data_IF_979261471607
#
_entry.id   IF_979261471607
#
_cell.length_a   1.000
_cell.length_b   1.000
_cell.length_c   1.000
_cell.angle_alpha   90.00
_cell.angle_beta   90.00
_cell.angle_gamma   90.00
#
_symmetry.space_group_name_H-M   'P 1'
#
loop_
_entity.id
_entity.type
_entity.pdbx_description
1 polymer ?
#
# COMPACT_ATOMS: atom_id res chain seq x y z
N UNK A 1 46.67 38.74 34.40
CA UNK A 1 46.58 37.46 35.06
C UNK A 1 44.85 37.33 35.17
N UNK A 2 44.24 36.59 34.35
CA UNK A 2 44.53 35.81 33.43
C UNK A 2 42.60 35.35 32.61
N UNK A 3 42.75 35.45 31.16
CA UNK A 3 42.05 34.80 30.30
C UNK A 3 41.69 33.50 30.46
N UNK A 4 40.53 32.81 30.65
CA UNK A 4 39.75 31.62 30.60
C UNK A 4 39.10 31.23 29.73
N UNK A 5 39.74 31.25 28.44
CA UNK A 5 39.04 30.33 27.44
C UNK A 5 38.31 29.15 27.47
N UNK A 6 37.24 28.70 27.63
CA UNK A 6 36.54 27.28 27.33
C UNK A 6 36.59 26.77 25.95
N UNK A 7 37.12 25.43 25.46
CA UNK A 7 37.08 24.85 24.30
C UNK A 7 35.59 24.07 24.35
N UNK A 8 34.62 24.19 23.27
CA UNK A 8 33.37 23.68 22.91
C UNK A 8 34.31 22.52 21.71
N UNK A 9 34.04 21.63 21.83
CA UNK A 9 34.39 19.98 21.01
C UNK A 9 33.11 20.00 21.07
N UNK A 10 32.78 20.42 19.23
CA UNK A 10 31.77 19.31 18.93
C UNK A 10 32.53 18.14 17.98
N UNK A 11 31.66 17.25 18.00
CA UNK A 11 31.74 15.77 17.53
C UNK A 11 30.70 15.54 16.84
N UNK A 12 30.99 15.35 15.20
CA UNK A 12 30.40 15.51 13.60
C UNK A 12 30.23 13.87 13.75
N UNK A 13 28.85 13.77 14.22
CA UNK A 13 28.10 12.24 13.95
C UNK A 13 27.78 12.44 12.45
N UNK A 14 28.58 11.55 11.40
CA UNK A 14 28.50 11.38 9.99
C UNK A 14 27.18 10.37 10.22
N UNK A 15 26.46 10.31 9.69
CA UNK A 15 25.47 9.56 9.39
C UNK A 15 25.71 8.40 8.12
N UNK A 16 25.62 7.07 8.86
CA UNK A 16 26.45 6.08 7.62
C UNK A 16 25.09 6.18 6.37
N UNK A 17 25.28 6.63 5.39
CA UNK A 17 24.94 5.72 4.29
C UNK A 17 24.81 4.74 4.13
N UNK A 18 23.61 3.97 4.56
CA UNK A 18 23.22 2.81 3.95
C UNK A 18 23.02 2.12 2.67
N UNK A 19 24.47 2.22 2.07
CA UNK A 19 24.09 1.44 0.07
C UNK A 19 22.97 0.26 -0.11
N UNK A 20 21.55 0.67 -0.50
CA UNK A 20 20.47 0.18 -0.53
C UNK A 20 21.53 -0.82 -1.79
N UNK A 21 21.29 -2.04 -1.74
CA UNK A 21 21.64 -3.24 -2.52
C UNK A 21 20.55 -3.18 -4.03
N UNK A 22 20.93 -2.67 -4.95
CA UNK A 22 20.05 -3.05 -6.46
C UNK A 22 20.03 -4.25 -6.38
N UNK A 23 19.10 -4.79 -6.52
CA UNK A 23 18.74 -6.14 -7.22
C UNK A 23 19.21 -6.33 -8.68
N UNK A 24 20.13 -6.79 -9.18
CA UNK A 24 20.37 -7.03 -10.20
C UNK A 24 20.26 -7.85 -11.69
N UNK A 25 19.05 -8.61 -11.37
CA UNK A 25 18.89 -9.58 -12.33
C UNK A 25 17.44 -10.78 -11.43
N UNK A 26 16.93 -11.08 -11.92
CA UNK A 26 15.55 -11.87 -11.52
C UNK A 26 14.71 -11.44 -10.31
N UNK A 27 14.88 -10.10 -10.11
CA UNK A 27 13.99 -9.45 -8.85
C UNK A 27 12.64 -9.84 -9.10
N UNK A 28 11.93 -10.39 -7.84
CA UNK A 28 11.08 -10.58 -7.44
C UNK A 28 10.17 -9.54 -7.84
N UNK A 29 8.50 -9.43 -7.93
CA UNK A 29 8.12 -8.06 -8.10
C UNK A 29 8.25 -7.48 -6.84
N UNK A 30 8.94 -6.08 -6.50
CA UNK A 30 9.20 -5.07 -5.60
C UNK A 30 8.03 -5.26 -4.56
N UNK A 31 7.59 -5.71 -3.18
CA UNK A 31 6.63 -5.48 -2.46
C UNK A 31 6.31 -3.77 -2.09
N UNK A 32 5.03 -3.39 -1.97
CA UNK A 32 4.76 -2.32 -1.96
C UNK A 32 4.41 -2.05 -0.74
N UNK A 33 5.19 -0.50 -0.12
CA UNK A 33 5.40 -1.07 1.15
C UNK A 33 5.21 1.06 1.18
N UNK A 34 4.24 1.89 2.34
CA UNK A 34 4.39 2.67 2.69
C UNK A 34 5.38 3.18 4.07
N UNK A 35 5.17 4.64 4.08
CA UNK A 35 5.82 5.17 5.33
C UNK A 35 4.52 5.11 6.28
N UNK A 36 4.79 4.18 7.87
CA UNK A 36 4.05 4.05 8.58
C UNK A 36 3.16 5.55 9.31
N UNK A 37 1.53 5.62 8.92
CA UNK A 37 1.15 6.92 9.54
C UNK A 37 0.86 8.12 8.31
N UNK A 38 1.05 7.99 7.25
CA UNK A 38 1.27 8.47 6.00
C UNK A 38 0.20 8.29 4.83
N UNK A 39 -0.55 9.25 4.38
CA UNK A 39 -1.60 9.01 3.77
C UNK A 39 -1.17 8.74 2.77
N UNK A 40 -2.10 8.09 2.58
CA UNK A 40 -2.01 6.95 0.71
C UNK A 40 -3.70 6.90 0.31
N UNK A 41 -3.59 7.46 -0.95
CA UNK A 41 -4.90 7.21 -1.78
C UNK A 41 -5.11 5.87 -2.40
N UNK A 42 -6.07 5.25 -2.03
CA UNK A 42 -6.07 4.18 -2.37
C UNK A 42 -7.35 4.11 -4.19
N UNK A 43 -6.53 3.21 -4.99
CA UNK A 43 -7.35 3.67 -6.12
C UNK A 43 -7.71 1.61 -6.73
N UNK A 44 -8.92 1.42 -6.78
CA UNK A 44 -9.06 0.46 -6.84
C UNK A 44 -9.20 -0.11 -8.53
N UNK A 45 -9.34 -0.92 -9.03
CA UNK A 45 -9.43 -1.27 -10.97
C UNK A 45 -10.15 -2.29 -11.01
N UNK A 46 -11.01 -1.78 -11.35
CA UNK A 46 -11.91 -3.62 -12.39
C UNK A 46 -11.60 -4.14 -13.42
N UNK A 47 -10.44 -5.10 -13.38
CA UNK A 47 -10.15 -5.52 -14.99
C UNK A 47 -10.81 -7.36 -15.31
N UNK A 48 -12.21 -7.50 -14.07
CA UNK A 48 -12.92 -8.72 -15.02
C UNK A 48 -14.07 -8.27 -15.51
N UNK A 49 -14.35 -8.86 -16.07
CA UNK A 49 -15.46 -8.75 -17.27
C UNK A 49 -17.37 -8.76 -15.80
N UNK A 50 -17.02 -8.52 -15.21
CA UNK A 50 -17.98 -8.63 -13.88
C UNK A 50 -18.22 -7.92 -12.72
N UNK A 51 -19.23 -6.87 -12.62
CA UNK A 51 -18.87 -6.04 -10.99
C UNK A 51 -18.38 -6.96 -9.39
N UNK A 52 -17.45 -6.25 -9.26
CA UNK A 52 -16.91 -6.17 -8.15
C UNK A 52 -17.97 -5.30 -7.09
N UNK A 53 -17.69 -6.29 -5.95
CA UNK A 53 -17.82 -5.64 -4.80
C UNK A 53 -16.78 -4.96 -4.03
N UNK A 54 -16.65 -3.85 -3.71
CA UNK A 54 -15.35 -3.25 -2.60
C UNK A 54 -15.89 -2.29 -1.73
N UNK A 55 -15.07 -2.77 -0.14
CA UNK A 55 -15.96 -2.11 1.03
C UNK A 55 -14.46 -2.14 1.59
N UNK A 56 -14.14 -0.93 2.20
CA UNK A 56 -13.08 -0.42 2.59
C UNK A 56 -14.20 -0.63 4.54
N UNK A 57 -13.30 -1.49 5.57
CA UNK A 57 -13.78 -2.39 6.58
C UNK A 57 -14.06 -0.71 7.52
N UNK A 58 -15.27 -1.11 8.19
CA UNK A 58 -15.54 -0.12 8.86
C UNK A 58 -15.62 1.68 8.90
N UNK A 59 -15.53 1.97 7.47
CA UNK A 59 -15.56 3.04 6.96
C UNK A 59 -16.64 3.48 5.49
N UNK A 60 -16.97 2.36 5.00
CA UNK A 60 -17.66 2.40 3.81
C UNK A 60 -18.50 1.18 3.65
N UNK A 61 -19.90 1.18 3.29
CA UNK A 61 -20.63 0.27 2.86
C UNK A 61 -19.91 0.13 1.83
N UNK A 62 -20.43 -1.43 1.10
CA UNK A 62 -19.99 -2.18 -0.03
C UNK A 62 -19.96 -1.06 -1.18
N UNK A 63 -19.45 -1.05 -2.14
CA UNK A 63 -19.70 0.20 -3.45
C UNK A 63 -19.18 -0.88 -4.65
N UNK A 64 -20.27 -0.68 -5.48
CA UNK A 64 -20.14 -1.76 -6.75
C UNK A 64 -19.41 -1.22 -7.79
N UNK A 65 -17.98 -1.89 -7.87
CA UNK A 65 -17.08 -1.79 -9.16
C UNK A 65 -17.48 -2.00 -10.43
N UNK A 66 -18.22 -1.18 -11.04
CA UNK A 66 -18.42 -1.78 -12.75
C UNK A 66 -16.69 -1.84 -13.55
N UNK A 67 -17.05 -3.49 -14.87
CA UNK A 67 -15.87 -3.83 -15.44
C UNK A 67 -15.58 -2.44 -15.86
N UNK A 68 -13.95 -2.74 -16.19
CA UNK A 68 -13.36 -1.40 -16.64
C UNK A 68 -13.27 0.04 -15.61
N UNK A 69 -13.97 0.06 -14.61
CA UNK A 69 -14.15 0.99 -13.66
C UNK A 69 -12.75 1.35 -12.87
N UNK A 70 -12.55 2.60 -12.68
CA UNK A 70 -11.78 2.87 -11.77
C UNK A 70 -12.17 3.95 -10.30
N UNK A 71 -12.14 3.43 -9.39
CA UNK A 71 -12.61 3.94 -8.22
C UNK A 71 -11.80 4.47 -7.23
N UNK A 72 -11.79 5.98 -6.71
CA UNK A 72 -11.06 6.27 -5.75
C UNK A 72 -11.90 6.49 -4.68
N UNK A 73 -11.08 5.49 -3.58
CA UNK A 73 -12.15 5.77 -2.17
C UNK A 73 -11.59 6.18 -0.84
N UNK A 74 -9.89 6.65 -0.40
CA UNK A 74 -10.04 6.88 0.45
C UNK A 74 -8.73 7.45 0.63
N UNK A 75 -8.41 8.71 0.57
CA UNK A 75 -6.98 9.14 0.76
C UNK A 75 -5.99 9.57 1.43
N UNK A 76 -6.33 9.00 2.85
CA UNK A 76 -6.23 8.28 3.88
C UNK A 76 -6.11 6.92 4.25
N UNK A 77 -6.02 5.87 3.50
CA UNK A 77 -6.19 4.64 3.94
C UNK A 77 -4.95 4.47 4.71
N UNK A 78 -3.81 4.57 4.74
CA UNK A 78 -2.56 4.16 5.53
C UNK A 78 -2.62 5.32 6.99
N UNK A 79 -3.12 5.93 6.87
CA UNK A 79 -3.35 6.47 8.86
C UNK A 79 -3.98 5.83 9.72
N UNK A 80 -4.62 5.08 9.60
CA UNK A 80 -5.12 3.96 10.87
C UNK A 80 -4.42 3.14 10.76
N UNK A 81 -4.26 2.68 12.25
CA UNK A 81 -3.79 1.25 12.58
C UNK A 81 -5.51 -0.03 11.52
N UNK A 82 -4.41 -1.29 11.43
CA UNK A 82 -5.20 -2.11 10.70
C UNK A 82 -6.64 -1.64 9.63
N UNK A 83 -6.03 -0.73 8.67
CA UNK A 83 -6.97 -0.39 7.55
C UNK A 83 -6.92 -1.64 6.49
N UNK A 84 -8.06 -2.03 5.85
CA UNK A 84 -8.27 -2.84 5.21
C UNK A 84 -9.48 -2.74 3.44
N UNK A 85 -9.19 -3.07 2.49
CA UNK A 85 -10.21 -3.04 1.64
C UNK A 85 -10.47 -4.17 1.54
N UNK A 86 -11.75 -5.00 1.49
CA UNK A 86 -12.10 -6.06 1.05
C UNK A 86 -12.89 -6.04 -0.23
N UNK A 87 -12.97 -7.20 -1.11
CA UNK A 87 -14.00 -7.08 -2.57
C UNK A 87 -14.13 -8.56 -2.86
N UNK A 88 -15.24 -8.67 -3.55
CA UNK A 88 -15.69 -9.54 -4.18
C UNK A 88 -16.48 -9.72 -5.29
N UNK A 89 -16.35 -10.67 -6.14
CA UNK A 89 -17.70 -10.67 -7.39
C UNK A 89 -18.57 -11.52 -6.61
N UNK A 90 -19.57 -10.11 -7.89
CA UNK A 90 -21.06 -10.66 -7.30
C UNK A 90 -21.77 -12.02 -7.42
N UNK A 91 -20.96 -12.56 -8.30
CA UNK A 91 -21.38 -13.56 -8.80
C UNK A 91 -20.68 -15.33 -7.88
N UNK A 92 -20.24 -14.97 -7.16
CA UNK A 92 -19.28 -15.42 -5.65
C UNK A 92 -17.91 -16.61 -6.94
N UNK A 93 -17.42 -15.96 -7.81
CA UNK A 93 -16.24 -16.26 -8.54
C UNK A 93 -14.65 -15.82 -7.86
N UNK A 94 -13.86 -16.71 -7.89
CA UNK A 94 -12.81 -16.22 -7.65
C UNK A 94 -12.16 -14.85 -8.21
N UNK A 95 -11.57 -13.65 -7.49
CA UNK A 95 -10.79 -12.96 -7.97
C UNK A 95 -9.05 -12.99 -7.49
N UNK A 96 -8.43 -12.27 -8.40
CA UNK A 96 -7.16 -12.29 -8.10
C UNK A 96 -6.87 -10.65 -8.00
N UNK A 97 -5.92 -10.01 -6.84
CA UNK A 97 -5.84 -8.67 -6.26
C UNK A 97 -4.16 -8.96 -7.46
N UNK A 98 -4.11 -7.41 -7.47
CA UNK A 98 -2.71 -7.40 -7.99
C UNK A 98 -1.97 -5.60 -7.71
N UNK A 99 -1.72 -5.31 -6.67
CA UNK A 99 -1.21 -4.20 -5.88
C UNK A 99 -0.02 -3.77 -6.54
N UNK A 100 0.15 -2.21 -6.60
CA UNK A 100 1.42 -1.55 -7.26
C UNK A 100 0.82 -0.09 -6.55
N UNK A 101 2.14 0.50 -6.92
CA UNK A 101 2.61 2.43 -6.36
C UNK A 101 2.52 2.91 -7.43
N UNK A 102 1.73 3.55 -8.35
CA UNK A 102 2.36 3.95 -9.74
C UNK A 102 1.81 5.64 -9.49
N UNK A 103 1.80 5.76 -8.32
CA UNK A 103 2.55 7.06 -7.92
C UNK A 103 3.38 7.58 -6.58
N UNK A 104 4.13 8.54 -5.71
CA UNK A 104 4.18 7.97 -4.38
C UNK A 104 2.85 8.36 -3.89
N UNK A 105 2.16 8.04 -2.70
CA UNK A 105 1.31 7.62 -2.02
C UNK A 105 -0.10 7.17 -2.83
N UNK A 106 0.54 6.83 -3.11
CA UNK A 106 -1.17 5.79 -4.17
C UNK A 106 -0.55 4.37 -4.25
N UNK A 107 -1.68 3.96 -3.91
CA UNK A 107 -1.46 2.30 -3.39
C UNK A 107 -2.97 2.19 -4.93
N UNK A 108 -2.83 1.16 -5.80
CA UNK A 108 -3.44 0.48 -6.96
C UNK A 108 -3.36 -0.47 -6.73
N UNK A 109 -4.79 -1.14 -6.51
CA UNK A 109 -5.56 -2.53 -6.74
C UNK A 109 -6.21 -2.72 -7.68
N UNK A 110 -5.89 -3.69 -8.60
CA UNK A 110 -6.61 -4.28 -9.92
C UNK A 110 -6.71 -5.45 -9.36
N UNK A 111 -8.78 -5.66 -9.69
CA UNK A 111 -8.98 -6.85 -9.07
C UNK A 111 -9.13 -7.93 -10.87
N UNK A 112 -8.50 -8.68 -11.30
CA UNK A 112 -8.32 -9.44 -12.06
C UNK A 112 -9.15 -10.99 -11.77
N UNK A 113 -9.57 -11.36 -12.97
CA UNK A 113 -10.14 -13.18 -12.87
C UNK A 113 -8.91 -13.97 -11.90
N UNK A 114 -9.48 -14.43 -11.41
CA UNK A 114 -8.58 -15.38 -9.83
C UNK A 114 -9.12 -16.86 -10.43
N UNK A 115 -8.11 -17.48 -10.17
CA UNK A 115 -8.42 -19.16 -9.42
C UNK A 115 -8.58 -19.33 -8.29
N UNK A 116 -9.26 -20.61 -7.94
CA UNK A 116 -9.78 -21.02 -6.57
C UNK A 116 -8.66 -21.20 -5.82
N UNK A 117 -8.21 -20.81 -4.77
CA UNK A 117 -8.88 -19.69 -3.82
C UNK A 117 -8.59 -18.90 -4.22
N UNK A 118 -9.38 -17.90 -4.47
CA UNK A 118 -9.14 -16.28 -4.84
C UNK A 118 -8.92 -15.22 -3.63
N UNK A 119 -8.12 -13.89 -3.95
CA UNK A 119 -8.03 -12.94 -2.85
C UNK A 119 -9.07 -12.46 -2.53
N UNK A 120 -9.34 -11.70 -1.18
CA UNK A 120 -10.80 -11.19 -0.65
C UNK A 120 -10.12 -9.65 0.35
N UNK A 121 -8.74 -9.61 0.19
CA UNK A 121 -8.63 -8.23 0.85
C UNK A 121 -7.43 -7.71 0.56
N UNK A 122 -6.93 -6.89 0.63
CA UNK A 122 -5.96 -6.10 0.47
C UNK A 122 -5.64 -4.99 2.51
N UNK A 123 -4.76 -4.94 3.05
CA UNK A 123 -4.19 -4.84 3.98
C UNK A 123 -3.10 -3.82 3.80
N UNK A 124 -2.82 -2.83 4.81
CA UNK A 124 -1.55 -2.03 5.22
C UNK A 124 -1.03 -2.42 6.42
N UNK A 125 -0.25 -3.14 6.61
CA UNK A 125 0.94 -3.44 7.68
C UNK A 125 1.13 -2.08 8.67
N UNK A 126 1.07 -2.51 10.23
CA UNK A 126 1.80 -1.57 11.19
C UNK A 126 3.07 -1.34 10.49
N UNK A 127 4.05 -1.69 10.05
CA UNK A 127 5.14 -1.38 8.95
C UNK A 127 5.16 -0.95 7.67
N UNK A 128 4.21 -0.62 7.14
CA UNK A 128 3.39 0.01 6.29
C UNK A 128 3.83 -0.89 4.68
N UNK A 129 3.78 -1.78 5.44
CA UNK A 129 3.61 -3.17 4.14
C UNK A 129 2.53 -3.80 3.46
N UNK A 130 2.04 -3.53 2.52
CA UNK A 130 0.99 -4.00 1.70
C UNK A 130 0.99 -5.58 1.52
N UNK A 131 -0.06 -6.08 1.86
CA UNK A 131 -0.37 -7.39 1.79
C UNK A 131 -2.07 -7.61 1.28
N UNK A 132 -1.63 -9.07 0.72
CA UNK A 132 -2.80 -9.72 -0.23
C UNK A 132 -3.50 -10.82 0.70
N UNK A 133 -4.70 -11.12 0.64
CA UNK A 133 -5.09 -12.32 1.76
C UNK A 133 -7.12 -12.56 0.29
#
# INVERSE_FOLDING_TARGET
MNVLSAALSAALLIPASTLAQTCASNCGARPVQFVPGQPVQLEMVNRTPRTVEVEQINRTNPIALLPGQTLQLDRNFGTEPNTSVAFWDTTTLSVRAVVSQPQPQTLRIEIHPGQSPGDRSVYIQNDGRVTVF
#
